data_IF_696331487353
#
_entry.id   IF_696331487353
#
_cell.length_a   1.000
_cell.length_b   1.000
_cell.length_c   1.000
_cell.angle_alpha   90.00
_cell.angle_beta   90.00
_cell.angle_gamma   90.00
#
_symmetry.space_group_name_H-M   'P 1'
#
loop_
_entity.id
_entity.type
_entity.pdbx_description
1 polymer ?
#
# COMPACT_ATOMS: atom_id res chain seq x y z
N UNK A 1 29.30 36.23 10.34
CA UNK A 1 28.47 36.90 9.43
C UNK A 1 27.92 35.42 8.57
N UNK A 2 26.83 34.64 8.78
CA UNK A 2 26.36 33.56 9.21
C UNK A 2 25.72 33.68 7.57
N UNK A 3 26.33 32.68 6.56
CA UNK A 3 25.82 32.40 5.24
C UNK A 3 24.62 32.02 4.93
N UNK A 4 23.49 32.48 5.02
CA UNK A 4 22.29 31.88 5.13
C UNK A 4 22.40 31.06 3.90
N UNK A 5 22.47 29.73 3.68
CA UNK A 5 21.93 28.65 2.45
C UNK A 5 21.01 28.94 2.12
N UNK A 6 20.65 30.14 1.24
CA UNK A 6 19.58 29.73 0.12
C UNK A 6 19.23 28.31 -0.41
N UNK A 7 18.35 27.67 0.41
CA UNK A 7 17.52 26.87 -0.31
C UNK A 7 17.01 26.90 -1.77
N UNK A 8 17.20 25.66 -2.45
CA UNK A 8 17.36 25.89 -3.96
C UNK A 8 15.28 26.14 -3.99
N UNK A 9 14.90 26.52 -5.18
CA UNK A 9 13.46 26.31 -5.31
C UNK A 9 13.10 25.27 -5.23
N UNK A 10 13.48 24.02 -5.56
CA UNK A 10 13.18 22.60 -5.19
C UNK A 10 13.15 22.04 -3.75
N UNK A 11 14.21 22.78 -3.36
CA UNK A 11 14.20 22.26 -1.57
C UNK A 11 13.16 23.28 -0.81
N UNK A 12 12.99 24.34 -1.29
CA UNK A 12 11.96 25.22 -0.79
C UNK A 12 10.06 24.09 -1.04
N UNK A 13 10.20 24.09 -2.48
CA UNK A 13 8.88 23.34 -2.69
C UNK A 13 8.70 21.95 -1.42
N UNK A 14 10.13 21.33 -1.78
CA UNK A 14 9.92 20.14 -0.61
C UNK A 14 9.70 20.82 0.81
N UNK A 15 10.06 21.69 1.64
CA UNK A 15 9.88 22.18 3.11
C UNK A 15 8.43 22.61 3.01
N UNK A 16 8.12 23.21 2.06
CA UNK A 16 6.91 24.15 2.10
C UNK A 16 5.36 22.84 2.04
N UNK A 17 5.85 21.78 1.10
CA UNK A 17 4.54 20.72 0.95
C UNK A 17 4.95 19.67 2.67
N UNK A 18 6.25 19.64 2.98
CA UNK A 18 6.12 18.97 4.38
C UNK A 18 5.35 19.58 5.37
N UNK A 19 6.14 21.03 5.38
CA UNK A 19 5.19 22.10 6.36
C UNK A 19 3.54 22.14 6.09
N UNK A 20 2.73 22.44 5.01
CA UNK A 20 1.97 22.59 4.60
C UNK A 20 0.80 21.08 4.95
N UNK A 21 1.07 19.49 4.93
CA UNK A 21 0.82 18.42 5.36
C UNK A 21 0.94 18.58 7.05
N UNK A 22 2.26 18.91 7.52
CA UNK A 22 1.75 19.00 9.30
C UNK A 22 1.03 20.22 9.59
N UNK A 23 1.22 20.95 8.96
CA UNK A 23 0.11 22.29 9.52
C UNK A 23 -1.46 21.73 9.17
N UNK A 24 -1.79 21.08 8.53
CA UNK A 24 -3.44 20.68 7.90
C UNK A 24 -3.70 19.59 8.94
N UNK A 25 -2.89 18.80 9.53
CA UNK A 25 -2.52 17.48 10.14
C UNK A 25 -2.61 18.15 11.63
N UNK A 26 -2.02 19.26 12.18
CA UNK A 26 -2.17 19.90 13.31
C UNK A 26 -3.60 20.61 13.36
N UNK A 27 -3.82 21.40 12.38
CA UNK A 27 -4.95 21.75 12.60
C UNK A 27 -6.49 20.60 12.75
N UNK A 28 -6.76 19.84 12.19
CA UNK A 28 -7.18 18.29 12.03
C UNK A 28 -7.76 17.75 13.58
N UNK A 29 -6.59 18.35 13.57
CA UNK A 29 -5.98 17.52 15.19
C UNK A 29 -6.24 18.73 16.71
N UNK A 30 -5.82 19.60 15.97
CA UNK A 30 -6.80 20.49 17.02
C UNK A 30 -8.44 21.08 17.24
N UNK A 31 -8.48 20.57 15.79
CA UNK A 31 -10.33 21.08 15.83
C UNK A 31 -11.29 20.33 16.99
N UNK A 32 -11.67 21.24 17.75
CA UNK A 32 -12.60 20.64 19.05
C UNK A 32 -11.80 20.25 20.37
N UNK A 33 -10.75 20.87 20.60
CA UNK A 33 -10.00 20.82 22.00
C UNK A 33 -9.83 21.87 22.94
N UNK A 34 -9.94 21.74 24.15
CA UNK A 34 -9.26 22.66 25.27
C UNK A 34 -7.92 23.26 25.21
N UNK A 35 -8.07 24.35 25.22
CA UNK A 35 -6.54 25.33 25.37
C UNK A 35 -5.58 24.68 26.46
N UNK A 36 -5.19 24.01 27.24
CA UNK A 36 -4.15 23.56 28.19
C UNK A 36 -3.61 22.13 27.13
N UNK A 37 -4.71 21.27 26.13
CA UNK A 37 -4.49 20.45 25.55
C UNK A 37 -4.01 20.65 24.20
N UNK A 38 -4.63 21.78 23.40
CA UNK A 38 -3.86 22.75 22.22
C UNK A 38 -2.38 22.99 22.67
N UNK A 39 -1.78 23.38 23.80
CA UNK A 39 -0.49 23.58 24.45
C UNK A 39 0.49 22.53 23.64
N UNK A 40 0.07 21.56 24.64
CA UNK A 40 0.99 20.30 24.24
C UNK A 40 0.64 19.36 23.04
N UNK A 41 0.10 20.03 22.33
CA UNK A 41 -0.41 18.90 21.23
C UNK A 41 0.54 20.04 20.29
N UNK A 42 0.60 21.29 20.28
CA UNK A 42 1.30 22.26 19.13
C UNK A 42 2.79 22.15 19.08
N UNK A 43 3.49 21.76 20.18
CA UNK A 43 4.91 21.25 20.03
C UNK A 43 5.24 19.87 19.60
N UNK A 44 4.28 19.07 19.83
CA UNK A 44 4.02 17.77 18.52
C UNK A 44 4.09 18.24 17.76
N UNK A 45 3.67 19.18 16.69
CA UNK A 45 3.28 19.31 15.40
C UNK A 45 4.67 20.30 14.96
N UNK A 46 5.41 20.81 15.95
CA UNK A 46 6.70 21.13 14.71
C UNK A 46 7.42 20.64 14.29
N UNK A 47 8.08 21.38 13.21
CA UNK A 47 8.47 20.56 11.84
C UNK A 47 9.47 19.68 12.33
N UNK A 48 10.35 19.68 13.21
CA UNK A 48 11.81 19.11 13.67
C UNK A 48 11.16 17.99 14.50
N UNK A 49 10.31 18.17 15.38
CA UNK A 49 9.46 17.60 16.70
C UNK A 49 8.45 16.39 15.35
N UNK A 50 8.17 16.96 14.73
CA UNK A 50 6.74 15.46 14.20
C UNK A 50 8.29 14.77 13.10
N UNK A 51 8.92 15.10 12.58
CA UNK A 51 9.71 14.24 11.59
C UNK A 51 10.34 13.59 12.30
N UNK A 52 11.34 13.76 13.30
CA UNK A 52 12.12 13.03 14.28
C UNK A 52 11.23 11.56 14.77
N UNK A 53 9.78 12.22 15.32
CA UNK A 53 8.51 11.01 16.17
C UNK A 53 8.40 10.21 14.68
N UNK A 54 8.24 10.82 13.36
CA UNK A 54 7.69 10.17 12.61
C UNK A 54 9.01 8.36 12.50
N UNK A 55 10.16 9.86 11.89
CA UNK A 55 10.92 8.35 11.38
C UNK A 55 11.40 7.31 12.85
N UNK A 56 11.25 7.48 13.90
CA UNK A 56 10.59 6.45 14.74
C UNK A 56 9.56 5.92 15.06
N UNK A 57 8.52 6.36 14.06
CA UNK A 57 7.18 5.11 14.32
C UNK A 57 7.29 4.83 12.98
N UNK A 58 7.90 5.06 11.47
CA UNK A 58 7.78 4.46 10.51
C UNK A 58 8.62 2.80 10.36
N UNK A 59 9.32 2.29 11.78
CA UNK A 59 9.26 0.49 11.76
C UNK A 59 8.31 -0.11 12.15
N UNK A 60 7.23 0.94 12.67
CA UNK A 60 5.87 0.47 13.28
C UNK A 60 4.84 -0.29 11.67
N UNK A 61 5.49 0.55 10.78
CA UNK A 61 4.69 -0.38 9.61
C UNK A 61 5.92 -0.33 8.01
N UNK A 62 5.41 -0.84 7.40
CA UNK A 62 6.03 -1.49 6.15
C UNK A 62 4.96 -1.46 5.20
N UNK A 63 6.00 -1.12 3.55
CA UNK A 63 5.52 -1.21 2.26
C UNK A 63 5.25 -2.49 1.74
N UNK A 64 4.62 -3.40 1.48
CA UNK A 64 3.99 -4.86 1.06
C UNK A 64 3.45 -4.77 -0.55
N UNK A 65 3.95 -5.68 -1.13
CA UNK A 65 2.76 -5.96 -2.12
C UNK A 65 1.74 -7.48 -1.99
N UNK A 66 2.38 -8.28 -1.26
CA UNK A 66 1.69 -9.46 -0.14
C UNK A 66 2.05 -9.39 1.62
N UNK A 67 0.77 -10.04 1.44
CA UNK A 67 0.24 -9.75 3.28
C UNK A 67 -0.14 -10.99 3.48
N UNK A 68 0.77 -11.23 4.87
CA UNK A 68 0.65 -12.21 5.87
C UNK A 68 -0.98 -12.55 6.01
N UNK A 69 -1.30 -11.59 6.54
CA UNK A 69 -2.47 -11.36 7.36
C UNK A 69 -3.76 -11.62 7.03
N UNK A 70 -3.57 -11.65 5.77
CA UNK A 70 -4.97 -12.05 4.93
C UNK A 70 -5.23 -13.54 4.82
N UNK A 71 -4.23 -14.41 4.97
CA UNK A 71 -4.45 -15.74 4.82
C UNK A 71 -5.17 -15.80 6.32
N UNK A 72 -4.80 -15.48 7.91
CA UNK A 72 -5.23 -15.01 9.57
C UNK A 72 -4.69 -13.58 9.97
N UNK A 73 -5.61 -13.26 10.25
CA UNK A 73 -5.33 -11.63 10.74
C UNK A 73 -4.23 -11.78 12.00
N UNK A 74 -4.30 -12.73 13.01
CA UNK A 74 -3.67 -13.11 13.80
C UNK A 74 -2.43 -13.75 13.64
N UNK A 75 -1.94 -13.58 12.43
CA UNK A 75 -0.62 -14.45 11.46
C UNK A 75 0.35 -13.31 11.96
N UNK A 76 1.62 -13.99 12.86
CA UNK A 76 2.60 -12.87 12.76
C UNK A 76 3.84 -13.48 12.20
N UNK A 77 4.09 -12.92 10.98
CA UNK A 77 4.97 -13.37 10.17
C UNK A 77 5.60 -12.20 9.43
N UNK A 78 6.23 -12.97 8.32
CA UNK A 78 6.83 -11.75 6.85
C UNK A 78 5.74 -11.79 6.03
N UNK A 79 5.85 -10.27 5.58
CA UNK A 79 5.18 -10.12 4.17
C UNK A 79 6.02 -9.24 3.58
N UNK A 80 5.71 -9.42 2.21
CA UNK A 80 7.17 -8.93 1.34
C UNK A 80 6.71 -8.08 0.61
N UNK A 81 7.18 -7.05 -0.03
CA UNK A 81 7.56 -6.04 -0.77
C UNK A 81 8.36 -6.67 -2.22
N UNK A 82 7.33 -7.24 -3.27
CA UNK A 82 8.21 -7.98 -4.44
C UNK A 82 7.67 -6.91 -5.67
N UNK A 83 7.93 -6.12 -6.08
CA UNK A 83 7.81 -5.52 -7.38
C UNK A 83 7.38 -6.06 -8.41
N UNK A 84 6.52 -5.78 -9.40
CA UNK A 84 6.09 -6.88 -10.77
C UNK A 84 6.82 -6.76 -11.70
N UNK A 85 8.36 -5.95 -11.34
CA UNK A 85 9.58 -5.69 -12.91
C UNK A 85 10.22 -6.27 -11.52
N UNK A 86 10.08 -7.41 -10.49
CA UNK A 86 11.21 -7.92 -10.26
C UNK A 86 11.34 -9.25 -10.16
N UNK A 87 9.85 -9.57 -10.56
CA UNK A 87 9.16 -10.77 -10.82
C UNK A 87 9.75 -11.14 -11.81
N UNK A 88 9.96 -12.94 -11.68
CA UNK A 88 9.61 -13.54 -12.91
C UNK A 88 9.13 -13.60 -14.37
N UNK A 89 8.99 -13.72 -14.91
CA UNK A 89 8.43 -13.34 -16.52
C UNK A 89 7.50 -14.92 -16.77
N UNK A 90 6.08 -15.49 -16.46
CA UNK A 90 5.56 -16.38 -16.59
C UNK A 90 4.21 -16.18 -17.60
N UNK A 91 4.01 -17.18 -18.33
CA UNK A 91 3.16 -17.02 -19.63
C UNK A 91 1.77 -17.14 -19.24
N UNK A 92 1.44 -17.31 -17.77
CA UNK A 92 0.36 -17.50 -17.54
C UNK A 92 0.25 -15.35 -16.52
N UNK A 93 -1.21 -15.03 -16.10
CA UNK A 93 -1.58 -14.24 -15.24
C UNK A 93 -1.33 -14.08 -14.43
N UNK A 94 -0.40 -13.26 -13.53
CA UNK A 94 0.00 -13.21 -12.17
C UNK A 94 0.13 -11.39 -11.91
N UNK A 95 0.74 -11.70 -10.44
CA UNK A 95 1.26 -10.03 -10.00
C UNK A 95 3.01 -9.36 -10.73
N UNK A 96 3.51 -10.43 -11.82
CA UNK A 96 4.64 -9.91 -12.37
C UNK A 96 3.70 -9.19 -13.61
N UNK A 97 2.13 -9.51 -13.84
CA UNK A 97 1.86 -8.78 -15.01
C UNK A 97 1.18 -7.42 -15.06
N UNK A 98 1.19 -7.04 -13.83
CA UNK A 98 0.72 -6.14 -13.53
C UNK A 98 1.34 -4.57 -13.87
N UNK A 99 1.37 -3.17 -14.44
CA UNK A 99 2.37 -2.39 -14.98
C UNK A 99 1.72 -1.02 -13.98
N UNK A 100 0.83 -0.82 -13.31
CA UNK A 100 0.41 0.53 -12.85
C UNK A 100 -0.28 -0.20 -11.39
N UNK A 101 0.55 -0.73 -10.08
CA UNK A 101 -0.30 -1.09 -8.93
C UNK A 101 0.11 -0.13 -7.76
N UNK A 102 -1.06 -0.67 -6.43
CA UNK A 102 -0.25 0.25 -5.85
C UNK A 102 0.16 -0.44 -4.51
N UNK A 103 1.01 0.46 -3.97
CA UNK A 103 1.72 -0.53 -2.55
C UNK A 103 0.88 -0.51 -1.42
N UNK A 104 0.57 -1.82 -1.08
CA UNK A 104 -0.20 -1.81 0.14
C UNK A 104 0.77 -1.93 1.25
N UNK A 105 0.04 -0.94 2.65
CA UNK A 105 0.57 -0.55 4.01
C UNK A 105 0.29 -1.65 4.89
N UNK A 106 1.01 -2.54 5.89
CA UNK A 106 0.89 -3.27 6.87
C UNK A 106 1.82 -2.66 8.27
N UNK A 107 0.99 -2.62 9.38
CA UNK A 107 1.36 -2.52 10.76
C UNK A 107 1.10 -1.91 11.53
N UNK A 108 0.85 -0.75 12.66
CA UNK A 108 0.16 -0.45 13.28
C UNK A 108 -0.58 0.39 12.99
N UNK A 109 -2.05 1.14 12.66
CA UNK A 109 -2.69 1.81 12.48
C UNK A 109 -2.26 3.34 12.98
N UNK A 110 -1.57 3.43 13.88
CA UNK A 110 -1.57 4.73 14.62
C UNK A 110 -0.59 5.66 13.93
N UNK A 111 0.34 4.36 13.08
CA UNK A 111 1.63 5.23 12.14
C UNK A 111 0.96 5.19 10.87
N UNK A 112 -0.23 5.03 9.93
CA UNK A 112 -0.47 5.10 8.67
C UNK A 112 -0.22 6.57 8.75
N UNK A 113 -0.30 7.65 9.40
CA UNK A 113 -0.09 8.98 9.32
C UNK A 113 1.61 9.05 8.42
N UNK A 114 2.26 7.76 9.04
CA UNK A 114 3.85 8.36 8.42
C UNK A 114 3.44 8.49 6.96
N UNK A 115 2.53 7.13 6.50
CA UNK A 115 2.63 6.57 4.98
C UNK A 115 2.25 7.95 4.08
N UNK A 116 1.08 8.51 5.03
CA UNK A 116 0.16 9.59 3.74
C UNK A 116 1.44 10.78 3.97
N UNK A 117 1.70 11.14 4.74
CA UNK A 117 3.66 11.93 4.49
C UNK A 117 4.37 11.16 3.44
N UNK A 118 4.98 10.55 3.48
CA UNK A 118 5.75 9.47 2.24
C UNK A 118 4.87 9.31 0.89
N UNK A 119 3.82 9.65 0.84
CA UNK A 119 3.17 9.63 -0.12
C UNK A 119 2.78 10.72 -1.01
N UNK A 120 3.06 11.93 -0.34
CA UNK A 120 3.37 13.28 -0.59
C UNK A 120 3.56 13.54 -2.21
N UNK A 121 3.15 13.96 -3.13
CA UNK A 121 3.92 13.95 -4.21
C UNK A 121 4.60 15.63 -4.42
N UNK A 122 5.55 15.70 -4.71
CA UNK A 122 6.51 16.93 -5.39
C UNK A 122 7.52 16.47 -6.39
N UNK A 123 7.22 17.63 -7.25
CA UNK A 123 7.53 16.92 -8.94
C UNK A 123 7.18 15.98 -9.48
N UNK A 124 5.46 15.63 -9.60
CA UNK A 124 4.97 13.98 -10.07
C UNK A 124 5.70 13.25 -9.50
N UNK A 125 6.32 12.67 -8.03
CA UNK A 125 6.83 11.95 -7.57
C UNK A 125 6.51 12.36 -6.14
N UNK A 126 6.60 10.68 -5.36
CA UNK A 126 6.61 10.65 -3.96
C UNK A 126 7.03 11.28 -3.10
N UNK A 127 7.91 11.67 -1.48
CA UNK A 127 8.40 11.76 -1.27
C UNK A 127 8.85 10.81 -0.60
N UNK A 128 8.76 9.45 -1.00
CA UNK A 128 9.49 8.18 -0.54
C UNK A 128 10.51 7.57 -1.87
N UNK A 129 9.98 7.68 -2.77
CA UNK A 129 10.83 7.88 -3.93
C UNK A 129 11.84 8.75 -4.31
N UNK A 130 11.74 9.80 -3.52
CA UNK A 130 12.75 11.03 -3.68
C UNK A 130 13.63 10.33 -2.18
N UNK A 131 13.05 9.57 -1.32
CA UNK A 131 13.83 9.52 0.23
C UNK A 131 14.85 8.17 -0.74
N UNK A 132 14.31 7.38 -1.26
CA UNK A 132 15.25 6.15 -2.10
C UNK A 132 16.39 6.86 -3.42
N UNK A 133 16.08 7.92 -3.49
CA UNK A 133 17.36 8.59 -4.63
C UNK A 133 18.28 9.16 -3.80
N UNK A 134 18.37 9.16 -2.11
CA UNK A 134 19.39 10.67 -1.63
C UNK A 134 19.06 12.06 -2.10
N UNK A 135 17.87 12.04 -2.84
CA UNK A 135 17.95 13.57 -3.28
C UNK A 135 18.37 14.93 -2.83
N UNK A 136 19.07 14.95 -2.77
CA UNK A 136 19.62 16.74 -2.38
C UNK A 136 19.02 18.02 -1.81
N UNK A 137 18.11 18.13 -2.69
CA UNK A 137 16.77 19.06 -2.38
C UNK A 137 16.21 18.53 -1.18
N UNK A 138 15.63 17.75 -1.22
CA UNK A 138 14.52 16.83 -0.27
C UNK A 138 15.75 16.60 1.29
N UNK A 139 16.81 16.06 1.49
CA UNK A 139 17.66 16.39 2.10
C UNK A 139 17.81 17.66 2.89
N UNK A 140 18.53 18.78 2.21
CA UNK A 140 18.49 20.13 2.45
C UNK A 140 17.16 20.12 3.09
N UNK A 141 15.83 19.93 2.44
CA UNK A 141 14.49 20.55 3.11
C UNK A 141 14.04 19.84 4.89
N UNK A 142 14.42 18.70 4.94
CA UNK A 142 14.19 17.95 6.19
C UNK A 142 14.95 18.73 7.07
N UNK A 143 16.58 19.30 7.31
CA UNK A 143 17.19 19.84 7.85
C UNK A 143 18.26 20.63 8.00
N UNK A 144 18.89 21.92 7.98
CA UNK A 144 19.78 22.55 8.15
C UNK A 144 20.87 21.80 8.63
N UNK A 145 20.98 20.80 9.09
CA UNK A 145 21.93 20.04 10.16
C UNK A 145 21.85 18.59 8.97
N UNK A 146 22.89 18.23 7.92
CA UNK A 146 23.54 17.17 7.13
C UNK A 146 23.09 16.08 7.66
N UNK A 147 23.94 15.94 8.61
CA UNK A 147 23.59 14.46 9.31
C UNK A 147 22.29 13.96 9.89
N UNK A 148 21.55 14.58 10.42
CA UNK A 148 20.27 14.81 11.06
C UNK A 148 19.47 14.37 9.44
N UNK A 149 19.57 14.97 8.66
CA UNK A 149 18.95 14.55 7.43
C UNK A 149 19.04 13.60 6.75
N UNK A 150 20.16 13.09 6.87
CA UNK A 150 20.84 11.93 6.42
C UNK A 150 19.64 10.70 7.03
N UNK A 151 20.10 10.84 8.49
CA UNK A 151 19.19 10.01 9.78
C UNK A 151 18.26 9.81 9.06
N UNK A 152 17.37 10.98 9.58
CA UNK A 152 15.53 10.44 8.71
C UNK A 152 15.25 10.04 7.34
N UNK A 153 16.34 10.72 6.51
CA UNK A 153 16.15 9.73 5.21
C UNK A 153 16.88 8.21 4.98
N UNK A 154 17.42 7.91 5.83
CA UNK A 154 17.19 6.37 6.42
C UNK A 154 16.36 6.12 6.72
N UNK A 155 15.91 6.51 8.01
CA UNK A 155 15.01 6.26 8.78
C UNK A 155 13.48 6.32 7.86
N UNK A 156 13.23 7.08 6.92
CA UNK A 156 11.93 6.52 5.98
C UNK A 156 12.06 5.53 4.81
N UNK A 157 13.32 5.43 4.44
CA UNK A 157 13.83 4.46 3.36
C UNK A 157 13.64 3.04 3.71
N UNK A 158 13.27 2.96 5.38
CA UNK A 158 13.32 1.49 5.68
C UNK A 158 12.08 1.40 6.14
N UNK A 159 10.88 1.99 5.33
CA UNK A 159 9.58 1.58 5.30
C UNK A 159 9.45 0.10 3.82
N UNK A 160 10.50 0.45 3.01
CA UNK A 160 10.75 -0.61 2.14
C UNK A 160 11.69 -1.83 2.13
N UNK A 161 11.66 -2.30 3.47
CA UNK A 161 12.72 -3.30 3.98
C UNK A 161 12.42 -4.55 3.37
N UNK A 162 13.24 -5.87 2.85
CA UNK A 162 12.82 -6.83 2.72
C UNK A 162 13.54 -7.71 4.17
N UNK A 163 12.78 -8.39 4.74
CA UNK A 163 13.13 -8.94 5.81
C UNK A 163 14.42 -9.94 5.92
N UNK A 164 15.68 -9.80 6.47
CA UNK A 164 16.91 -10.29 6.25
C UNK A 164 16.35 -11.87 6.81
N UNK A 165 15.43 -12.94 6.90
CA UNK A 165 15.22 -13.95 7.04
C UNK A 165 13.68 -14.27 7.02
N UNK A 166 12.65 -14.49 5.93
CA UNK A 166 11.42 -14.90 5.76
C UNK A 166 10.89 -15.46 6.79
N UNK A 167 9.88 -15.42 8.01
CA UNK A 167 9.44 -15.82 8.95
C UNK A 167 7.78 -16.23 8.56
N UNK A 168 7.25 -17.33 9.02
CA UNK A 168 6.14 -18.31 9.10
C UNK A 168 5.42 -17.96 10.45
N UNK A 169 4.32 -18.44 10.20
CA UNK A 169 3.45 -18.57 11.28
C UNK A 169 2.41 -19.82 10.96
N UNK A 170 2.14 -20.60 12.48
CA UNK A 170 1.39 -21.38 12.51
C UNK A 170 -0.20 -21.42 11.60
N UNK A 171 0.05 -20.10 11.74
CA UNK A 171 -1.33 -19.57 10.95
C UNK A 171 -1.61 -19.46 9.80
N UNK A 172 -0.68 -19.84 8.90
CA UNK A 172 -0.25 -19.42 7.81
C UNK A 172 -0.91 -20.70 6.83
N UNK A 173 -0.65 -20.67 5.29
CA UNK A 173 -1.19 -21.80 4.73
C UNK A 173 0.31 -22.02 4.40
N UNK A 174 0.75 -23.17 4.21
CA UNK A 174 2.49 -24.13 4.19
C UNK A 174 1.56 -24.99 2.99
N UNK A 175 2.47 -25.91 2.05
CA UNK A 175 1.75 -26.69 0.61
C UNK A 175 3.36 -27.73 0.53
N UNK A 176 3.45 -28.15 0.74
CA UNK A 176 4.38 -29.29 0.10
C UNK A 176 4.10 -29.96 -1.18
N UNK A 177 5.37 -29.53 -1.95
CA UNK A 177 5.59 -29.47 -3.52
C UNK A 177 6.68 -30.39 -3.74
N UNK A 178 6.18 -31.65 -4.32
CA UNK A 178 7.01 -32.82 -4.48
C UNK A 178 7.74 -32.10 -6.14
N UNK A 179 8.99 -32.00 -5.61
CA UNK A 179 9.86 -31.69 -6.98
C UNK A 179 10.66 -32.88 -7.75
N UNK A 180 10.82 -33.71 -6.64
CA UNK A 180 11.66 -35.34 -7.25
C UNK A 180 10.89 -35.66 -8.22
N UNK A 181 9.39 -35.67 -8.20
CA UNK A 181 8.18 -36.29 -9.08
C UNK A 181 7.92 -37.54 -8.42
N UNK A 182 8.47 -38.21 -7.22
CA UNK A 182 8.75 -39.32 -6.71
C UNK A 182 7.67 -38.97 -5.15
N UNK A 183 6.62 -38.95 -4.97
CA UNK A 183 5.74 -39.11 -3.38
C UNK A 183 6.76 -39.47 -2.39
N UNK A 184 7.03 -40.84 -2.71
CA UNK A 184 7.94 -41.51 -1.59
C UNK A 184 9.16 -40.89 -0.92
N UNK A 185 9.64 -39.93 -1.57
CA UNK A 185 10.88 -39.64 -1.03
C UNK A 185 10.71 -38.39 -0.38
N UNK A 186 11.13 -38.54 1.06
CA UNK A 186 11.09 -37.39 2.23
C UNK A 186 11.64 -36.27 2.12
N UNK A 187 12.53 -36.31 1.11
CA UNK A 187 13.56 -35.30 0.70
C UNK A 187 13.01 -34.64 -0.63
N UNK A 188 12.49 -35.09 -1.25
CA UNK A 188 11.89 -34.63 -2.98
C UNK A 188 10.82 -33.43 -2.72
N UNK A 189 10.77 -32.74 -1.36
CA UNK A 189 10.01 -31.82 -1.29
C UNK A 189 10.05 -30.34 -1.19
N UNK A 190 9.49 -29.22 -1.62
CA UNK A 190 9.80 -27.75 -1.30
C UNK A 190 8.61 -27.72 -0.41
N UNK A 191 8.75 -26.51 0.96
CA UNK A 191 7.83 -25.99 1.27
C UNK A 191 7.41 -24.87 0.60
N UNK A 192 5.99 -24.69 -0.08
CA UNK A 192 5.83 -23.12 -0.26
C UNK A 192 4.82 -22.57 1.00
N UNK A 193 4.85 -21.20 0.93
CA UNK A 193 3.58 -20.81 1.63
C UNK A 193 3.40 -19.58 0.52
N UNK A 194 2.29 -19.75 -0.24
CA UNK A 194 1.61 -18.77 -0.71
C UNK A 194 1.31 -17.31 -0.35
N UNK A 195 1.73 -16.01 -0.63
CA UNK A 195 1.38 -14.99 0.67
C UNK A 195 0.41 -14.21 -0.26
N UNK A 196 -0.66 -13.36 0.19
CA UNK A 196 -1.59 -13.00 -0.58
C UNK A 196 -1.60 -11.74 -1.04
N UNK A 197 -1.55 -11.27 -2.44
CA UNK A 197 -0.75 -10.86 -3.24
C UNK A 197 -2.05 -9.52 -3.76
N UNK A 198 -2.02 -8.42 -2.62
CA UNK A 198 -2.69 -7.76 -2.06
C UNK A 198 -2.98 -6.33 -3.18
N UNK A 199 -1.56 -5.97 -4.01
CA UNK A 199 -1.19 -5.16 -5.31
C UNK A 199 -2.32 -5.59 -6.11
N UNK A 200 -1.92 -6.74 -6.77
CA UNK A 200 -2.53 -7.53 -7.56
C UNK A 200 -4.03 -7.46 -7.65
N UNK A 201 -4.38 -7.66 -6.29
CA UNK A 201 -6.00 -8.01 -5.63
C UNK A 201 -6.69 -6.41 -5.92
N UNK A 202 -5.98 -5.42 -5.67
CA UNK A 202 -6.59 -4.11 -5.83
C UNK A 202 -6.41 -3.84 -7.15
N UNK A 203 -5.98 -3.98 -7.47
CA UNK A 203 -5.87 -3.65 -9.30
C UNK A 203 -7.26 -4.23 -9.74
N UNK A 204 -6.95 -5.51 -9.44
CA UNK A 204 -8.34 -6.35 -9.84
C UNK A 204 -9.82 -5.28 -9.70
N UNK A 205 -9.70 -5.16 -8.21
CA UNK A 205 -10.96 -4.61 -7.74
C UNK A 205 -11.23 -3.17 -7.92
N UNK A 206 -10.02 -2.54 -8.41
CA UNK A 206 -10.33 -1.27 -9.30
C UNK A 206 -11.44 -0.71 -9.87
N UNK A 207 -10.94 -2.41 -11.52
CA UNK A 207 -11.45 -2.37 -12.94
C UNK A 207 -12.67 -3.37 -12.40
N UNK A 208 -13.30 -3.92 -11.61
CA UNK A 208 -14.09 -4.49 -11.53
C UNK A 208 -15.13 -3.29 -10.38
N UNK A 209 -14.72 -2.34 -10.14
CA UNK A 209 -15.64 -1.39 -9.26
C UNK A 209 -15.89 -0.56 -10.37
N UNK A 210 -14.78 0.21 -11.25
CA UNK A 210 -15.04 1.15 -12.47
C UNK A 210 -16.51 0.55 -13.51
N UNK A 211 -16.03 -0.93 -13.84
CA UNK A 211 -16.94 -1.79 -14.42
C UNK A 211 -18.25 -1.43 -13.96
N UNK A 212 -18.66 -1.86 -12.58
CA UNK A 212 -20.04 -1.77 -12.05
C UNK A 212 -20.30 -0.23 -11.69
N UNK A 213 -19.25 0.46 -11.29
CA UNK A 213 -20.15 2.30 -10.68
C UNK A 213 -19.33 3.11 -11.81
N UNK A 214 -18.46 2.80 -12.28
CA UNK A 214 -17.99 4.14 -13.24
C UNK A 214 -19.26 4.53 -14.21
N UNK A 215 -18.92 5.63 -14.66
CA UNK A 215 -20.00 6.47 -14.99
C UNK A 215 -20.15 6.04 -16.53
N UNK A 216 -18.97 5.74 -17.32
CA UNK A 216 -18.67 5.58 -18.86
C UNK A 216 -19.59 4.28 -18.90
N UNK A 217 -19.19 2.79 -17.96
CA UNK A 217 -20.18 1.74 -18.13
C UNK A 217 -21.85 1.58 -17.82
N UNK A 218 -21.95 3.00 -17.14
CA UNK A 218 -23.27 3.72 -16.60
C UNK A 218 -24.08 3.69 -17.82
N UNK A 219 -23.32 4.63 -18.47
CA UNK A 219 -24.06 5.66 -19.96
C UNK A 219 -23.85 4.01 -20.93
N UNK A 220 -22.99 3.50 -21.15
CA UNK A 220 -23.35 2.55 -21.79
C UNK A 220 -23.83 1.20 -21.46
N UNK A 221 -24.28 1.01 -20.47
CA UNK A 221 -25.42 0.23 -19.99
C UNK A 221 -26.91 0.49 -20.25
N UNK A 222 -26.72 1.92 -20.15
CA UNK A 222 -28.16 2.27 -20.52
C UNK A 222 -28.40 2.84 -21.98
N UNK A 223 -27.36 3.09 -22.95
CA UNK A 223 -27.84 2.96 -23.66
C UNK A 223 -27.90 1.38 -24.46
N UNK A 224 -27.28 0.44 -23.78
CA UNK A 224 -27.76 -0.80 -24.23
C UNK A 224 -29.16 -1.49 -23.85
N UNK A 225 -29.56 -1.37 -22.45
CA UNK A 225 -30.85 -1.35 -22.32
C UNK A 225 -31.85 -0.47 -23.07
N UNK A 226 -31.69 0.77 -23.42
CA UNK A 226 -32.83 1.88 -24.43
C UNK A 226 -32.47 1.62 -26.28
N UNK A 227 -31.72 0.18 -26.06
CA UNK A 227 -31.60 -0.10 -27.74
C UNK A 227 -30.34 1.31 -28.30
N UNK A 228 -29.99 2.02 -27.75
CA UNK A 228 -29.98 3.22 -28.42
C UNK A 228 -27.71 2.95 -29.12
N UNK A 229 -27.25 3.69 -29.86
CA UNK A 229 -26.22 3.29 -29.85
C UNK A 229 -25.06 4.34 -28.61
N UNK A 230 -23.93 3.62 -28.50
CA UNK A 230 -22.86 4.34 -28.05
C UNK A 230 -21.85 4.14 -28.36
N UNK A 231 -20.35 4.45 -28.16
CA UNK A 231 -19.26 4.26 -28.66
C UNK A 231 -18.08 3.26 -27.82
N UNK A 232 -18.95 3.29 -26.40
CA UNK A 232 -17.61 2.66 -25.17
C UNK A 232 -18.38 1.17 -25.66
N UNK A 233 -18.01 0.66 -25.12
CA UNK A 233 -18.32 -1.15 -24.45
C UNK A 233 -18.79 -1.71 -23.43
N UNK A 234 -20.01 -1.49 -22.99
CA UNK A 234 -20.42 -2.44 -21.73
C UNK A 234 -19.84 -3.34 -21.22
N UNK A 235 -19.50 -3.15 -20.45
CA UNK A 235 -18.60 -4.53 -19.46
C UNK A 235 -19.40 -4.88 -18.36
N UNK A 236 -19.70 -6.16 -17.87
CA UNK A 236 -20.45 -7.21 -17.22
C UNK A 236 -19.88 -8.14 -16.39
N UNK A 237 -19.65 -8.27 -15.19
CA UNK A 237 -19.01 -9.65 -14.55
C UNK A 237 -20.13 -10.23 -13.98
N UNK A 238 -20.04 -11.69 -14.16
CA UNK A 238 -21.16 -12.27 -13.57
C UNK A 238 -20.99 -13.26 -12.61
N UNK A 239 -21.85 -13.60 -11.87
CA UNK A 239 -21.42 -14.39 -10.57
C UNK A 239 -20.26 -14.19 -9.54
N UNK A 240 -19.78 -13.06 -9.43
CA UNK A 240 -19.06 -12.34 -8.75
C UNK A 240 -18.99 -13.02 -6.78
N UNK A 241 -18.11 -13.89 -6.53
CA UNK A 241 -18.25 -14.00 -5.04
C UNK A 241 -17.58 -12.91 -4.29
N UNK A 242 -17.96 -12.32 -3.19
CA UNK A 242 -17.33 -11.14 -2.32
C UNK A 242 -16.88 -11.86 -1.01
N UNK A 243 -15.32 -11.95 -1.12
CA UNK A 243 -14.83 -12.84 0.38
C UNK A 243 -14.57 -11.52 1.41
N UNK A 244 -14.91 -11.16 2.42
CA UNK A 244 -14.88 -10.38 3.32
C UNK A 244 -13.28 -10.37 4.22
N UNK A 245 -12.57 -9.75 4.19
CA UNK A 245 -11.07 -10.04 5.06
C UNK A 245 -11.13 -8.77 6.31
N UNK A 246 -10.69 -9.22 7.72
CA UNK A 246 -10.87 -8.61 8.64
C UNK A 246 -12.01 -8.25 9.76
N UNK A 247 -13.24 -9.03 9.22
CA UNK A 247 -13.90 -8.74 9.79
C UNK A 247 -14.73 -7.27 10.05
N UNK A 248 -15.22 -6.82 11.39
CA UNK A 248 -15.28 -5.50 11.21
C UNK A 248 -14.10 -4.29 11.97
N UNK A 249 -13.25 -4.74 11.53
CA UNK A 249 -11.79 -3.98 11.55
C UNK A 249 -11.16 -4.02 10.17
N UNK A 250 -11.44 -4.46 9.18
CA UNK A 250 -10.71 -4.63 8.15
C UNK A 250 -9.06 -3.48 7.87
N UNK A 251 -9.14 -2.32 8.60
CA UNK A 251 -7.78 -2.15 8.76
C UNK A 251 -6.36 -2.41 9.88
N UNK A 252 -6.81 -3.71 10.13
CA UNK A 252 -5.83 -4.39 10.95
C UNK A 252 -5.75 -5.47 10.01
N UNK A 253 -5.91 -5.33 8.47
CA UNK A 253 -5.14 -6.56 7.73
C UNK A 253 -4.30 -5.69 7.20
N UNK A 254 -4.63 -4.86 6.60
CA UNK A 254 -3.58 -3.97 5.43
C UNK A 254 -4.85 -2.42 4.82
N UNK A 255 -4.03 -1.56 4.74
CA UNK A 255 -4.33 -0.18 4.19
C UNK A 255 -5.25 -0.34 2.88
N UNK A 256 -4.62 -1.37 1.94
CA UNK A 256 -5.47 -1.08 0.94
C UNK A 256 -6.56 -2.56 1.21
N UNK A 257 -6.59 -3.50 2.04
CA UNK A 257 -7.78 -3.68 2.25
C UNK A 257 -8.68 -3.11 2.97
N UNK A 258 -8.72 -1.86 4.03
CA UNK A 258 -9.34 -1.05 4.28
C UNK A 258 -10.02 -0.49 3.65
N UNK A 259 -9.47 0.16 2.40
CA UNK A 259 -9.71 0.89 1.12
C UNK A 259 -10.75 0.37 0.10
N UNK A 260 -10.65 -0.51 0.39
CA UNK A 260 -12.12 -1.66 -0.26
C UNK A 260 -12.72 -2.29 0.51
N UNK A 261 -12.84 -1.71 1.71
CA UNK A 261 -13.89 -2.06 2.82
C UNK A 261 -13.55 -3.08 3.16
N UNK A 262 -12.96 -4.23 3.32
CA UNK A 262 -12.51 -5.77 3.07
C UNK A 262 -12.71 -6.07 2.68
N UNK A 263 -13.21 -5.91 1.46
CA UNK A 263 -14.29 -6.77 -0.15
C UNK A 263 -13.16 -7.33 -0.61
N UNK A 264 -13.29 -8.75 -1.18
CA UNK A 264 -12.24 -8.96 -2.34
C UNK A 264 -13.06 -9.80 -3.26
N UNK A 265 -13.34 -9.39 -4.43
CA UNK A 265 -14.19 -10.13 -5.10
C UNK A 265 -13.47 -11.35 -6.15
N UNK A 266 -14.33 -12.44 -5.90
CA UNK A 266 -13.49 -13.55 -6.49
C UNK A 266 -14.31 -13.77 -8.15
N UNK A 267 -13.84 -13.81 -9.30
CA UNK A 267 -13.96 -14.49 -10.15
C UNK A 267 -14.58 -15.69 -10.44
N UNK A 268 -15.62 -16.02 -11.21
CA UNK A 268 -15.95 -17.19 -10.71
C UNK A 268 -15.38 -18.30 -12.18
N UNK A 269 -14.88 -19.43 -11.65
CA UNK A 269 -14.46 -20.55 -12.24
C UNK A 269 -14.94 -21.71 -11.84
N UNK A 270 -16.46 -21.34 -11.82
CA UNK A 270 -17.74 -23.07 -11.98
C UNK A 270 -17.86 -23.68 -13.03
N UNK A 271 -17.49 -24.67 -13.65
CA UNK A 271 -17.86 -25.49 -14.68
C UNK A 271 -19.22 -25.14 -15.07
N UNK A 272 -19.56 -25.59 -16.57
CA UNK A 272 -20.31 -24.92 -17.47
C UNK A 272 -21.69 -26.11 -16.57
N UNK A 273 -23.08 -25.53 -16.03
CA UNK A 273 -23.88 -26.05 -15.56
C UNK A 273 -24.71 -26.75 -16.80
N UNK A 274 -24.59 -28.12 -17.14
CA UNK A 274 -25.47 -28.64 -17.60
C UNK A 274 -26.99 -28.73 -17.53
N UNK A 275 -28.19 -27.82 -18.03
CA UNK A 275 -28.96 -28.06 -17.86
C UNK A 275 -29.47 -28.98 -17.86
N UNK A 276 -30.03 -29.81 -17.55
CA UNK A 276 -30.81 -31.22 -18.29
C UNK A 276 -32.60 -30.74 -18.37
N UNK A 277 -32.46 -30.45 -19.72
CA UNK A 277 -34.21 -29.89 -20.18
C UNK A 277 -34.75 -31.19 -20.07
#
# INVERSE_FOLDING_TARGET
MTDQSTLSPRATAFRQSIAAFIAERRENKLKGLNDDKIARLEAKYEYHTWLDDAARRVIQIQAVTHVLKATHPDARGSSLYIPPESQPCHTEIGSHSITNYQVDIVGNAAALDVYKFLKIEVDNRRLLDWFRRKDTDLLAALSDDPERAKILAEAFSELIRAPEQPQSHVLAKQLYWCVSGEPVEDDGYHLLQPLFPSSLVHAIHSELNDARFGEENKAARQAYFANGKHHGTFRSYQNLAARKLGGTKPQNISQLNSERGGVNYLLSSAPPMLICI
#
